data_IF_893162794126
#
_entry.id   IF_893162794126
#
_cell.length_a   1.000
_cell.length_b   1.000
_cell.length_c   1.000
_cell.angle_alpha   90.00
_cell.angle_beta   90.00
_cell.angle_gamma   90.00
#
_symmetry.space_group_name_H-M   'P 1'
#
loop_
_entity.id
_entity.type
_entity.pdbx_description
1 polymer ?
#
# COMPACT_ATOMS: atom_id res chain seq x y z
N UNK A 1 -35.92 10.30 92.15
CA UNK A 1 -35.13 11.08 93.20
C UNK A 1 -33.64 10.07 92.49
N UNK A 2 -33.01 10.40 91.59
CA UNK A 2 -31.67 11.44 91.93
C UNK A 2 -30.41 11.03 92.19
N UNK A 3 -29.89 10.35 90.92
CA UNK A 3 -28.50 9.94 91.35
C UNK A 3 -27.76 10.70 89.66
N UNK A 4 -27.07 11.66 89.76
CA UNK A 4 -26.12 11.69 89.15
C UNK A 4 -24.63 11.30 89.14
N UNK A 5 -24.14 10.70 88.32
CA UNK A 5 -22.90 10.65 87.94
C UNK A 5 -22.42 10.75 86.83
N UNK A 6 -22.00 11.78 85.88
CA UNK A 6 -20.73 11.88 85.86
C UNK A 6 -19.87 11.50 85.14
N UNK A 7 -18.94 11.89 84.20
CA UNK A 7 -17.46 11.29 83.82
C UNK A 7 -17.62 10.98 82.11
N UNK A 8 -16.75 11.81 81.42
CA UNK A 8 -16.25 10.88 80.70
C UNK A 8 -16.55 11.80 78.73
N UNK A 9 -16.00 12.95 78.90
CA UNK A 9 -15.64 13.43 76.85
C UNK A 9 -14.56 12.06 76.43
N UNK A 10 -14.83 11.40 75.51
CA UNK A 10 -13.83 10.57 74.78
C UNK A 10 -14.09 11.17 73.26
N UNK A 11 -13.68 12.00 72.62
CA UNK A 11 -13.12 12.13 70.95
C UNK A 11 -12.53 11.75 70.32
N UNK A 12 -13.03 10.38 69.42
CA UNK A 12 -12.43 9.91 68.72
C UNK A 12 -12.25 10.49 67.58
N UNK A 13 -10.84 11.20 67.73
CA UNK A 13 -10.49 11.53 66.24
C UNK A 13 -9.89 10.26 65.38
N UNK A 14 -11.13 9.74 64.56
CA UNK A 14 -10.45 8.59 63.89
C UNK A 14 -9.59 9.35 62.68
N UNK A 15 -8.22 9.59 62.84
CA UNK A 15 -7.30 9.75 61.84
C UNK A 15 -7.27 8.83 60.92
N UNK A 16 -8.00 9.68 59.27
CA UNK A 16 -8.23 8.70 58.03
C UNK A 16 -6.82 8.61 57.62
N UNK A 17 -5.54 8.11 57.85
CA UNK A 17 -4.54 8.00 57.21
C UNK A 17 -4.90 7.54 55.99
N UNK A 18 -5.08 7.67 55.33
CA UNK A 18 -5.36 7.19 53.48
C UNK A 18 -3.41 7.73 52.79
N UNK A 19 -3.40 6.21 52.75
CA UNK A 19 -1.90 6.00 51.89
C UNK A 19 -1.92 6.54 50.67
N UNK A 20 -1.61 7.81 50.31
CA UNK A 20 -1.33 8.62 49.02
C UNK A 20 -0.02 7.76 48.46
N UNK A 21 -0.13 6.47 48.22
CA UNK A 21 1.26 6.44 47.04
C UNK A 21 0.73 6.07 45.69
N UNK A 22 0.42 7.39 44.78
CA UNK A 22 0.83 7.14 43.58
C UNK A 22 2.15 6.89 43.38
N UNK A 23 2.92 5.60 43.45
CA UNK A 23 4.12 5.06 42.61
C UNK A 23 4.03 5.87 41.29
N UNK A 24 4.73 6.37 41.22
CA UNK A 24 5.22 6.79 39.88
C UNK A 24 5.79 5.68 38.68
N UNK A 25 4.44 5.22 38.41
CA UNK A 25 4.73 4.38 37.15
C UNK A 25 4.90 5.64 35.91
N UNK A 26 5.98 5.71 35.58
CA UNK A 26 5.59 6.30 33.85
C UNK A 26 5.09 6.13 33.11
N UNK A 27 3.63 6.87 32.84
CA UNK A 27 2.80 6.76 32.16
C UNK A 27 3.01 5.66 31.09
N UNK A 28 1.88 4.77 30.68
CA UNK A 28 1.90 4.39 29.28
C UNK A 28 1.98 5.26 28.25
N UNK A 29 1.63 6.31 27.99
CA UNK A 29 1.88 6.84 26.77
C UNK A 29 2.89 8.34 26.77
N UNK A 30 3.29 8.29 28.34
CA UNK A 30 4.77 8.46 27.80
C UNK A 30 6.31 7.75 27.41
N UNK A 31 5.40 6.28 27.91
CA UNK A 31 6.95 5.35 27.31
C UNK A 31 6.63 5.13 26.14
N UNK A 32 5.28 5.47 25.50
CA UNK A 32 5.23 5.39 24.23
C UNK A 32 5.50 6.37 23.03
N UNK A 33 5.90 7.39 23.96
CA UNK A 33 6.13 8.83 22.93
C UNK A 33 7.88 8.75 23.58
N UNK A 34 8.45 8.10 24.20
CA UNK A 34 9.96 7.66 23.97
C UNK A 34 10.50 6.50 23.08
N UNK A 35 9.36 5.61 23.17
CA UNK A 35 9.82 4.95 22.20
C UNK A 35 9.81 5.48 20.71
N UNK A 36 9.00 5.72 20.17
CA UNK A 36 8.80 6.66 19.10
C UNK A 36 10.00 7.62 18.80
N UNK A 37 10.59 8.36 19.91
CA UNK A 37 11.71 9.23 19.91
C UNK A 37 12.91 8.22 19.32
N UNK A 38 13.20 7.36 20.01
CA UNK A 38 14.32 6.33 20.27
C UNK A 38 14.27 5.65 18.49
N UNK A 39 12.90 5.58 18.28
CA UNK A 39 12.67 4.85 16.30
C UNK A 39 13.13 5.99 15.79
N UNK A 40 13.17 7.39 16.07
CA UNK A 40 13.28 8.55 14.79
C UNK A 40 14.76 8.77 15.05
N UNK A 41 15.37 8.41 16.43
CA UNK A 41 16.77 8.72 16.41
C UNK A 41 18.09 7.05 16.14
N UNK A 42 16.65 6.60 15.28
CA UNK A 42 17.69 5.19 14.58
C UNK A 42 17.99 4.40 16.11
N UNK A 43 17.68 4.31 17.46
CA UNK A 43 17.90 3.38 18.72
C UNK A 43 17.01 2.38 18.34
N UNK A 44 16.99 1.60 17.77
CA UNK A 44 15.85 0.31 16.98
C UNK A 44 15.45 -0.64 18.05
N UNK A 45 16.93 -0.83 19.02
CA UNK A 45 16.78 -2.20 19.98
C UNK A 45 15.87 -1.20 21.56
N UNK A 46 16.14 0.24 21.50
CA UNK A 46 15.87 0.28 22.70
C UNK A 46 13.81 0.86 22.30
N UNK A 47 13.91 1.31 20.95
CA UNK A 47 11.92 1.66 20.51
C UNK A 47 11.31 0.55 20.88
N UNK A 48 12.42 -1.07 19.79
CA UNK A 48 11.55 -1.83 20.14
C UNK A 48 11.41 -2.69 21.27
N UNK A 49 12.13 -2.52 22.72
CA UNK A 49 12.31 -3.12 24.11
C UNK A 49 11.42 -2.18 24.75
N UNK A 50 10.78 -0.92 24.55
CA UNK A 50 10.02 -0.49 25.61
C UNK A 50 8.50 -0.24 24.54
N UNK A 51 8.41 -0.47 23.04
CA UNK A 51 7.19 -0.90 22.40
C UNK A 51 6.36 -2.19 23.05
N UNK A 52 7.14 -2.68 22.73
CA UNK A 52 7.32 -4.52 22.78
C UNK A 52 6.07 -4.51 24.39
N UNK A 53 6.65 -3.49 25.38
CA UNK A 53 5.98 -3.79 27.23
C UNK A 53 4.15 -3.03 26.75
N UNK A 54 4.35 -1.74 25.66
CA UNK A 54 2.87 -1.28 25.71
C UNK A 54 1.71 -1.85 25.05
N UNK A 55 2.80 -2.90 23.83
CA UNK A 55 1.65 -3.50 23.01
C UNK A 55 0.69 -4.74 23.97
N UNK A 56 1.17 -4.90 25.21
CA UNK A 56 0.16 -5.72 25.88
C UNK A 56 -0.65 -4.96 26.70
N UNK A 57 -0.97 -3.40 26.48
CA UNK A 57 -1.45 -3.19 27.11
C UNK A 57 -3.30 -3.22 26.57
N UNK A 58 -4.12 -2.98 27.73
CA UNK A 58 -5.66 -3.35 27.51
C UNK A 58 -5.96 -1.91 26.48
N UNK A 59 -5.42 -0.92 27.03
CA UNK A 59 -5.82 -0.04 25.83
C UNK A 59 -5.34 -0.19 24.30
N UNK A 60 -6.53 -0.38 23.50
CA UNK A 60 -6.59 -0.91 22.33
C UNK A 60 -6.07 -0.05 21.43
N UNK A 61 -5.90 1.10 21.44
CA UNK A 61 -5.06 2.47 20.68
C UNK A 61 -3.61 2.66 20.90
N UNK A 62 -3.50 2.72 22.08
CA UNK A 62 -2.12 2.57 22.21
C UNK A 62 -1.41 1.55 22.02
N UNK A 63 -2.07 0.19 22.44
CA UNK A 63 -1.78 -0.67 22.03
C UNK A 63 -1.26 -0.96 20.41
N UNK A 64 -2.40 -0.19 19.42
CA UNK A 64 -2.05 -0.71 18.10
C UNK A 64 -1.08 0.12 17.73
N UNK A 65 -0.53 1.43 18.12
CA UNK A 65 0.59 2.51 17.76
C UNK A 65 1.79 1.85 18.33
N UNK A 66 1.90 1.34 19.65
CA UNK A 66 2.78 0.39 20.18
C UNK A 66 3.42 -0.58 19.38
N UNK A 67 2.50 -1.39 19.16
CA UNK A 67 3.34 -2.23 17.75
C UNK A 67 3.60 -2.33 16.47
N UNK A 68 2.95 -0.76 16.29
CA UNK A 68 3.12 -0.14 15.15
C UNK A 68 5.08 0.07 15.04
N UNK A 69 5.12 0.76 15.85
CA UNK A 69 6.70 1.02 16.18
C UNK A 69 7.53 0.13 16.29
N UNK A 70 7.08 -1.09 17.26
CA UNK A 70 7.32 -2.38 17.47
C UNK A 70 7.91 -2.95 16.18
N UNK A 71 6.93 -3.37 15.87
CA UNK A 71 6.95 -3.79 13.95
C UNK A 71 8.20 -2.84 13.03
N UNK A 72 8.44 -1.84 12.99
CA UNK A 72 8.94 -0.85 12.09
C UNK A 72 10.61 -1.09 12.92
N UNK A 73 10.73 -1.06 14.50
CA UNK A 73 11.94 -1.47 15.05
C UNK A 73 12.34 -2.63 14.68
N UNK A 74 11.45 -3.67 14.73
CA UNK A 74 11.82 -5.46 14.51
C UNK A 74 12.61 -5.50 13.24
N UNK A 75 11.94 -5.24 12.37
CA UNK A 75 12.12 -4.73 11.15
C UNK A 75 13.50 -4.22 10.51
N UNK A 76 14.01 -3.26 11.47
CA UNK A 76 15.27 -2.47 11.34
C UNK A 76 16.41 -3.37 12.04
N UNK A 77 16.31 -4.63 12.97
CA UNK A 77 17.13 -5.15 13.58
C UNK A 77 17.32 -6.37 13.31
N UNK A 78 16.12 -6.88 11.92
CA UNK A 78 16.00 -8.04 11.42
C UNK A 78 15.00 -9.41 12.39
N UNK A 79 14.79 -8.85 13.26
CA UNK A 79 13.88 -9.80 13.97
C UNK A 79 12.45 -9.98 13.24
N UNK A 80 12.59 -10.57 12.53
CA UNK A 80 11.38 -10.81 10.74
C UNK A 80 10.25 -10.93 12.12
N UNK A 81 10.08 -12.40 12.60
CA UNK A 81 9.11 -13.07 13.37
C UNK A 81 8.28 -12.20 14.22
N UNK A 82 9.03 -11.50 14.91
CA UNK A 82 8.31 -9.99 16.29
C UNK A 82 8.09 -9.34 14.97
N UNK A 83 8.68 -8.62 14.08
CA UNK A 83 8.09 -7.50 13.52
C UNK A 83 6.85 -7.94 12.34
N UNK A 84 6.53 -9.25 11.84
CA UNK A 84 5.16 -9.56 11.63
C UNK A 84 4.18 -9.73 12.69
N UNK A 85 4.65 -10.25 13.73
CA UNK A 85 3.79 -10.66 15.00
C UNK A 85 2.92 -8.60 15.36
N UNK A 86 3.43 -8.27 15.39
CA UNK A 86 3.37 -6.89 15.80
C UNK A 86 2.85 -5.53 14.60
N UNK A 87 2.88 -6.37 13.36
CA UNK A 87 2.45 -5.27 12.28
C UNK A 87 1.30 -5.90 11.98
N UNK A 88 1.18 -7.09 12.25
CA UNK A 88 -0.08 -7.77 12.13
C UNK A 88 -1.39 -7.43 13.44
N UNK A 89 -0.45 -7.07 14.86
CA UNK A 89 -1.16 -6.48 15.72
C UNK A 89 -1.70 -4.62 15.51
N UNK A 90 -0.75 -4.20 14.57
CA UNK A 90 -1.05 -3.11 14.33
C UNK A 90 -2.15 -2.65 12.97
N UNK A 91 -2.07 -3.45 12.07
CA UNK A 91 -2.76 -3.71 10.97
C UNK A 91 -4.40 -3.40 11.55
N UNK A 92 -4.87 -4.24 12.64
CA UNK A 92 -5.89 -3.85 13.17
C UNK A 92 -6.91 -3.03 13.89
N UNK A 93 -5.84 -1.68 13.45
CA UNK A 93 -5.94 -0.37 14.34
C UNK A 93 -7.17 -0.18 13.72
N UNK A 94 -8.28 0.49 14.11
CA UNK A 94 -9.37 1.40 13.94
C UNK A 94 -9.13 2.81 13.45
N UNK A 95 -8.12 3.13 13.36
CA UNK A 95 -6.96 4.79 12.88
C UNK A 95 -6.81 3.78 11.43
N UNK A 96 -6.81 4.71 10.40
CA UNK A 96 -7.01 4.03 8.83
C UNK A 96 -5.11 4.05 8.28
N UNK A 97 -4.46 4.87 9.15
CA UNK A 97 -3.49 5.39 8.85
C UNK A 97 -2.21 4.42 9.05
N UNK A 98 -2.58 4.09 10.82
CA UNK A 98 -1.84 3.27 11.58
C UNK A 98 -2.12 1.77 10.79
N UNK A 99 -3.36 1.76 10.49
CA UNK A 99 -3.68 0.24 9.62
C UNK A 99 -2.86 0.19 8.61
N UNK A 100 -2.89 0.91 7.65
CA UNK A 100 -2.82 1.37 6.23
C UNK A 100 -1.25 1.38 6.30
N UNK A 101 -0.27 1.93 6.84
CA UNK A 101 1.30 1.29 7.21
C UNK A 101 1.85 0.90 7.67
N UNK A 102 1.09 0.08 8.60
CA UNK A 102 1.02 -1.33 9.34
C UNK A 102 1.81 -2.41 8.16
N UNK A 103 0.50 -1.76 7.49
CA UNK A 103 0.16 -2.91 5.96
C UNK A 103 1.04 -2.60 5.29
N UNK A 104 1.67 -1.82 5.20
CA UNK A 104 3.23 -1.27 3.83
C UNK A 104 4.28 -1.96 4.24
N UNK A 105 4.85 -1.57 5.50
CA UNK A 105 5.63 -2.70 6.54
C UNK A 105 5.29 -4.07 6.55
N UNK A 106 4.59 -4.65 6.25
CA UNK A 106 4.34 -5.91 6.18
C UNK A 106 4.37 -6.56 4.53
N UNK A 107 4.20 -5.63 3.77
CA UNK A 107 4.36 -5.92 2.19
C UNK A 107 5.97 -5.69 1.99
N UNK A 108 6.17 -4.88 2.61
CA UNK A 108 8.20 -4.56 2.46
C UNK A 108 9.18 -6.16 2.65
N UNK A 109 8.25 -6.48 4.49
CA UNK A 109 8.91 -7.33 4.99
C UNK A 109 8.80 -8.88 3.56
N UNK A 110 7.52 -9.29 3.63
CA UNK A 110 7.25 -10.02 2.92
C UNK A 110 8.13 -9.80 1.54
N UNK A 111 8.15 -9.09 1.16
CA UNK A 111 9.20 -8.92 -0.35
C UNK A 111 10.69 -9.04 0.08
N UNK A 112 11.42 -9.02 0.70
CA UNK A 112 12.19 -8.87 1.71
C UNK A 112 12.28 -10.79 1.73
N UNK A 113 11.76 -11.27 2.12
CA UNK A 113 11.70 -12.59 2.65
C UNK A 113 11.34 -13.50 0.88
N UNK A 114 11.21 -13.07 -0.30
CA UNK A 114 11.05 -13.48 -1.35
C UNK A 114 8.99 -13.90 -1.76
N UNK A 115 8.43 -13.53 -0.46
CA UNK A 115 7.08 -13.84 -0.71
C UNK A 115 6.21 -12.64 -1.35
N UNK A 116 6.46 -12.84 -2.63
CA UNK A 116 5.97 -11.64 -3.80
C UNK A 116 4.72 -11.54 -3.51
N UNK A 117 3.95 -12.49 -3.51
CA UNK A 117 2.19 -12.43 -3.74
C UNK A 117 2.19 -12.34 -2.65
N UNK A 118 1.96 -12.17 -1.41
CA UNK A 118 1.62 -11.62 -0.16
C UNK A 118 1.77 -10.00 -0.09
N UNK A 119 3.60 -10.02 -0.20
CA UNK A 119 3.73 -8.90 -0.36
C UNK A 119 2.85 -7.90 -1.30
N UNK A 120 2.71 -8.27 -2.98
CA UNK A 120 1.08 -6.86 -3.68
C UNK A 120 0.09 -7.09 -2.54
N UNK A 121 -0.64 -8.25 -2.02
CA UNK A 121 -1.65 -8.00 -1.12
C UNK A 121 -1.81 -7.19 -0.14
N UNK A 122 -0.30 -7.00 0.36
CA UNK A 122 -0.43 -6.36 1.77
C UNK A 122 -0.21 -4.82 1.04
N UNK A 123 0.34 -4.72 0.20
CA UNK A 123 0.17 -3.52 -0.37
C UNK A 123 -0.94 -2.88 -1.09
N UNK A 124 -1.59 -3.63 -1.77
CA UNK A 124 -2.90 -3.40 -2.27
C UNK A 124 -4.02 -2.94 -1.09
N UNK A 125 -4.05 -3.78 -0.26
CA UNK A 125 -4.71 -3.36 1.10
C UNK A 125 -4.32 -2.40 2.01
N UNK A 126 -2.79 -2.28 1.97
CA UNK A 126 -2.60 -0.83 2.36
C UNK A 126 -3.23 0.63 2.08
N UNK A 127 -3.33 0.78 0.48
CA UNK A 127 -4.00 1.71 -0.31
C UNK A 127 -5.47 1.74 -0.16
N UNK A 128 -6.21 1.11 0.25
CA UNK A 128 -7.52 0.88 0.85
C UNK A 128 -7.69 1.94 2.23
N UNK A 129 -6.32 1.95 2.92
CA UNK A 129 -7.13 2.38 4.02
C UNK A 129 -5.99 3.79 4.09
N UNK A 130 -5.06 4.65 3.31
CA UNK A 130 -3.78 5.92 3.37
C UNK A 130 -4.72 6.73 2.08
N UNK A 131 -4.19 7.72 2.74
CA UNK A 131 -4.08 9.26 1.99
C UNK A 131 -3.75 8.78 0.17
N UNK A 132 -4.54 9.83 -1.05
CA UNK A 132 -3.92 9.42 -2.18
C UNK A 132 -2.84 9.13 -2.23
N UNK A 133 -1.47 9.68 -1.57
CA UNK A 133 -0.59 10.33 -2.06
C UNK A 133 0.14 8.93 -1.52
N UNK A 134 0.14 8.07 -0.71
CA UNK A 134 0.62 6.89 0.05
C UNK A 134 0.24 5.68 -0.55
N UNK A 135 -1.34 5.79 -1.13
CA UNK A 135 -2.63 4.91 -1.53
C UNK A 135 -1.72 4.52 -2.53
N UNK A 136 -1.24 5.88 -3.70
CA UNK A 136 -0.85 5.58 -4.96
C UNK A 136 0.40 4.70 -5.13
N UNK A 137 1.71 5.01 -4.21
CA UNK A 137 2.87 4.66 -3.69
C UNK A 137 2.77 3.00 -3.67
N UNK A 138 1.88 2.68 -2.51
CA UNK A 138 1.49 1.31 -2.11
C UNK A 138 1.03 0.60 -3.67
N UNK A 139 0.47 0.98 -4.13
CA UNK A 139 -0.29 0.64 -4.97
C UNK A 139 0.51 0.38 -6.66
N UNK A 140 1.67 1.00 -6.87
CA UNK A 140 2.44 0.85 -7.81
C UNK A 140 3.69 0.23 -7.00
N UNK A 141 4.20 -0.42 -6.35
CA UNK A 141 4.46 -1.38 -5.23
C UNK A 141 3.63 -2.73 -5.48
N UNK A 142 2.62 -2.83 -5.12
CA UNK A 142 1.65 -4.04 -5.62
C UNK A 142 1.40 -4.21 -7.12
N UNK A 143 1.75 -3.63 -7.46
CA UNK A 143 1.87 -3.58 -9.38
C UNK A 143 3.16 -4.30 -9.85
N UNK A 144 3.94 -3.99 -9.27
CA UNK A 144 5.47 -4.33 -9.33
C UNK A 144 5.42 -6.03 -9.00
N UNK A 145 5.07 -6.22 -7.55
CA UNK A 145 5.08 -7.75 -7.15
C UNK A 145 4.42 -8.51 -7.60
N UNK A 146 2.80 -8.49 -7.87
CA UNK A 146 1.97 -9.33 -9.12
C UNK A 146 2.53 -9.30 -10.57
N UNK A 147 3.10 -8.03 -11.10
CA UNK A 147 3.84 -8.23 -12.18
C UNK A 147 5.21 -9.69 -12.19
N UNK A 148 6.44 -9.29 -11.26
CA UNK A 148 7.06 -10.19 -10.96
C UNK A 148 6.29 -11.47 -10.67
N UNK A 149 5.15 -12.12 -10.21
CA UNK A 149 4.40 -13.06 -9.81
C UNK A 149 3.96 -13.52 -11.27
N UNK A 150 4.17 -13.20 -12.73
CA UNK A 150 3.27 -13.20 -13.91
C UNK A 150 1.52 -12.89 -13.66
N UNK A 151 0.95 -12.11 -12.71
CA UNK A 151 -0.43 -11.48 -12.21
C UNK A 151 -0.78 -10.70 -12.63
N UNK A 152 -0.47 -10.70 -14.34
CA UNK A 152 -0.64 -9.18 -15.31
C UNK A 152 -1.55 -7.96 -15.03
N UNK A 153 -2.98 -9.08 -15.32
CA UNK A 153 -4.49 -8.52 -14.95
C UNK A 153 -4.50 -7.84 -13.41
N UNK A 154 -3.92 -8.44 -12.11
CA UNK A 154 -4.28 -7.67 -10.73
C UNK A 154 -2.77 -6.54 -10.93
N UNK A 155 -1.98 -6.85 -11.04
CA UNK A 155 -0.91 -5.53 -11.53
C UNK A 155 -1.42 -3.98 -12.13
N UNK A 156 -2.28 -4.85 -13.34
CA UNK A 156 -2.47 -3.58 -13.84
C UNK A 156 -3.82 -3.25 -13.07
N UNK A 157 -5.07 -3.71 -12.51
CA UNK A 157 -5.92 -2.85 -11.70
C UNK A 157 -5.25 -2.22 -10.94
N UNK A 158 -4.07 -2.30 -10.51
CA UNK A 158 -3.55 -1.64 -9.07
C UNK A 158 -2.84 -0.43 -9.99
N UNK A 159 -1.85 -0.15 -10.99
CA UNK A 159 -1.73 0.59 -11.86
C UNK A 159 -2.69 1.32 -12.02
N UNK A 160 -4.20 0.91 -12.92
CA UNK A 160 -5.54 1.68 -13.02
C UNK A 160 -5.95 2.42 -12.04
N UNK A 161 -5.61 1.83 -10.95
CA UNK A 161 -6.16 2.73 -9.59
C UNK A 161 -5.20 3.54 -9.02
N UNK A 162 -3.46 3.52 -9.20
CA UNK A 162 -2.99 4.45 -8.81
C UNK A 162 -2.85 5.55 -9.82
N UNK A 163 -3.62 5.46 -10.97
CA UNK A 163 -3.58 6.86 -11.76
C UNK A 163 -4.14 7.29 -11.51
N UNK A 164 -5.50 7.47 -10.63
CA UNK A 164 -6.87 7.74 -10.19
C UNK A 164 -6.44 8.69 -8.67
N UNK A 165 -5.47 8.48 -8.42
CA UNK A 165 -5.30 9.08 -6.92
C UNK A 165 -4.70 9.81 -6.57
N UNK A 166 -3.20 10.05 -7.14
CA UNK A 166 -2.35 11.33 -6.88
C UNK A 166 -1.61 11.79 -8.66
N UNK A 167 -1.08 13.06 -8.65
CA UNK A 167 -0.25 13.56 -9.64
C UNK A 167 0.66 12.45 -9.93
N UNK A 168 1.44 12.65 -8.72
CA UNK A 168 3.05 12.12 -8.87
C UNK A 168 2.75 10.56 -9.44
N UNK A 169 1.71 10.23 -8.71
CA UNK A 169 2.01 8.17 -9.17
C UNK A 169 0.91 7.90 -10.47
N UNK A 170 0.28 9.20 -10.86
CA UNK A 170 0.15 9.08 -12.49
C UNK A 170 0.62 8.72 -13.63
N UNK A 171 1.54 9.60 -13.87
CA UNK A 171 2.40 9.42 -14.36
C UNK A 171 3.55 8.51 -14.54
N UNK A 172 3.81 7.85 -13.42
CA UNK A 172 4.55 6.70 -13.70
C UNK A 172 3.49 5.53 -13.73
N UNK A 173 2.27 5.27 -13.20
CA UNK A 173 1.32 4.47 -13.62
C UNK A 173 1.04 3.91 -15.37
N UNK A 174 0.69 5.63 -15.27
CA UNK A 174 0.14 5.42 -17.16
C UNK A 174 1.48 5.04 -18.23
N UNK A 175 2.81 5.17 -17.55
CA UNK A 175 3.86 5.01 -18.12
C UNK A 175 4.00 3.09 -18.12
N UNK A 176 3.54 2.76 -16.93
CA UNK A 176 3.39 1.32 -16.92
C UNK A 176 2.53 0.78 -17.86
N UNK A 177 1.29 1.32 -17.62
CA UNK A 177 -0.04 0.62 -18.16
C UNK A 177 -0.12 0.96 -20.00
N UNK A 178 0.82 1.83 -20.59
CA UNK A 178 1.21 2.26 -21.96
C UNK A 178 2.02 1.25 -22.78
N UNK A 179 3.07 0.41 -21.99
CA UNK A 179 3.71 -0.52 -21.71
C UNK A 179 2.78 -1.96 -21.88
N UNK A 180 2.23 -2.28 -21.09
CA UNK A 180 1.02 -3.39 -20.72
C UNK A 180 -0.16 -3.53 -20.68
N UNK A 181 -0.67 -4.72 -21.43
CA UNK A 181 -2.01 -4.59 -22.14
C UNK A 181 -2.23 -5.04 -23.43
N UNK A 182 -3.37 -4.83 -24.06
CA UNK A 182 -2.98 -5.20 -25.11
C UNK A 182 -3.74 -4.00 -26.43
N UNK A 183 -3.45 -4.10 -27.59
CA UNK A 183 -3.32 -2.85 -28.80
C UNK A 183 -4.06 -3.40 -30.10
N UNK A 184 -4.23 -2.65 -31.30
CA UNK A 184 -4.61 -3.52 -32.10
C UNK A 184 -3.74 -2.84 -32.71
N UNK A 185 -3.23 -4.32 -33.62
CA UNK A 185 -2.07 -4.15 -34.74
C UNK A 185 -2.35 -4.29 -36.47
N UNK A 186 -2.02 -3.35 -37.45
CA UNK A 186 -2.35 -3.30 -38.46
C UNK A 186 -1.31 -3.43 -39.34
N UNK A 187 -0.38 -3.82 -39.21
CA UNK A 187 1.09 -4.49 -39.77
C UNK A 187 2.25 -4.78 -38.95
N UNK A 188 3.09 -5.63 -39.79
CA UNK A 188 4.31 -5.67 -39.24
C UNK A 188 5.46 -5.58 -40.72
N UNK A 189 6.35 -4.23 -40.63
CA UNK A 189 7.13 -3.93 -41.85
C UNK A 189 8.70 -3.86 -41.60
N UNK A 190 9.08 -4.55 -43.16
CA UNK A 190 10.92 -4.38 -42.47
C UNK A 190 11.35 -2.93 -42.58
N UNK A 191 10.51 -2.33 -43.54
CA UNK A 191 10.45 -0.63 -43.85
C UNK A 191 9.72 0.35 -43.15
N UNK A 192 10.75 1.01 -42.48
CA UNK A 192 10.26 2.48 -42.07
C UNK A 192 9.21 3.46 -42.94
N UNK A 193 8.75 3.89 -44.03
CA UNK A 193 8.49 3.94 -45.00
C UNK A 193 7.07 3.45 -44.92
N UNK A 194 7.13 2.14 -45.50
CA UNK A 194 6.21 1.19 -45.52
C UNK A 194 5.67 1.37 -44.61
N UNK A 195 5.72 1.36 -42.56
CA UNK A 195 4.89 1.60 -41.80
C UNK A 195 4.02 2.79 -41.49
N UNK A 196 5.28 3.97 -41.81
CA UNK A 196 4.46 5.14 -42.19
C UNK A 196 3.42 5.54 -42.97
N UNK A 197 3.25 4.90 -43.96
CA UNK A 197 2.20 4.84 -45.04
C UNK A 197 1.24 3.70 -44.66
N UNK A 198 1.25 2.98 -43.98
CA UNK A 198 0.04 2.20 -43.29
C UNK A 198 -0.46 2.85 -41.82
N UNK A 199 -0.12 3.52 -41.04
CA UNK A 199 -0.21 4.03 -40.06
C UNK A 199 -0.63 5.51 -40.73
N UNK A 200 -0.51 6.19 -41.59
CA UNK A 200 -1.04 7.34 -42.24
C UNK A 200 -2.25 7.39 -42.86
N UNK A 201 -2.85 5.41 -43.22
CA UNK A 201 -3.84 5.29 -43.99
C UNK A 201 -4.90 4.92 -43.14
N UNK A 202 -4.05 4.29 -41.55
CA UNK A 202 -5.32 4.03 -40.87
C UNK A 202 -5.41 5.09 -39.82
N UNK A 203 -5.06 6.50 -39.41
CA UNK A 203 -4.95 7.24 -38.74
C UNK A 203 -6.35 7.71 -38.21
N UNK A 204 -7.13 8.00 -39.66
CA UNK A 204 -8.46 8.77 -39.69
C UNK A 204 -9.25 7.89 -39.26
N UNK A 205 -9.17 6.51 -39.99
CA UNK A 205 -10.62 5.72 -39.15
C UNK A 205 -9.94 5.29 -37.98
N UNK A 206 -9.09 5.08 -37.39
CA UNK A 206 -8.93 4.86 -35.89
C UNK A 206 -9.12 6.26 -34.85
N UNK A 207 -8.95 7.33 -34.80
CA UNK A 207 -9.39 8.46 -34.53
C UNK A 207 -11.09 8.82 -34.74
N UNK A 208 -11.35 8.52 -35.70
CA UNK A 208 -12.85 9.02 -35.60
C UNK A 208 -14.16 7.72 -35.17
N UNK A 209 -13.09 6.28 -34.69
CA UNK A 209 -13.96 5.10 -33.94
C UNK A 209 -13.71 5.38 -32.59
N UNK A 210 -12.93 6.52 -32.02
CA UNK A 210 -12.70 6.39 -30.66
C UNK A 210 -11.72 5.34 -30.43
N UNK A 211 -10.64 4.89 -31.25
CA UNK A 211 -10.24 3.52 -30.23
C UNK A 211 -8.49 4.27 -30.53
N UNK A 212 -8.57 5.37 -29.78
CA UNK A 212 -6.97 6.57 -29.85
C UNK A 212 -5.84 6.97 -31.30
N UNK A 213 -4.77 6.96 -30.81
CA UNK A 213 -3.58 7.38 -31.92
C UNK A 213 -3.27 6.37 -32.46
N UNK A 214 -2.57 6.12 -33.57
CA UNK A 214 -2.12 5.17 -34.37
C UNK A 214 -0.59 5.93 -34.09
N UNK A 215 0.50 4.52 -33.47
CA UNK A 215 1.94 4.62 -33.27
C UNK A 215 2.62 3.42 -33.85
N UNK A 216 3.75 3.82 -34.74
CA UNK A 216 4.85 3.35 -35.06
C UNK A 216 5.85 2.86 -33.77
N UNK A 217 5.78 1.44 -33.53
CA UNK A 217 7.19 0.74 -32.71
C UNK A 217 7.83 0.34 -33.36
N UNK A 218 9.25 0.75 -33.05
CA UNK A 218 10.35 0.15 -33.48
C UNK A 218 10.71 -0.88 -32.57
N UNK A 219 10.76 -2.44 -33.43
CA UNK A 219 11.09 -3.40 -32.47
C UNK A 219 12.39 -4.11 -33.49
N UNK A 220 13.04 -5.50 -32.53
CA UNK A 220 14.13 -5.96 -32.84
C UNK A 220 14.33 -6.62 -34.96
N UNK A 221 13.16 -7.11 -34.98
CA UNK A 221 12.50 -7.57 -36.08
C UNK A 221 11.55 -6.82 -37.36
N UNK A 222 11.78 -5.33 -36.61
CA UNK A 222 11.17 -3.79 -37.73
C UNK A 222 10.42 -3.37 -37.27
N UNK A 223 9.24 -2.74 -37.71
CA UNK A 223 8.03 -1.54 -37.10
C UNK A 223 7.15 -2.10 -37.33
N UNK A 224 6.17 -1.94 -36.34
CA UNK A 224 4.89 -2.51 -35.85
C UNK A 224 3.86 -1.44 -36.10
N UNK A 225 2.94 -1.23 -36.60
CA UNK A 225 1.38 -0.10 -36.24
C UNK A 225 0.65 -0.97 -35.63
N UNK A 226 0.64 0.06 -34.54
CA UNK A 226 -0.48 -0.07 -33.91
C UNK A 226 -1.47 0.81 -33.25
N UNK A 227 -2.62 0.78 -32.92
CA UNK A 227 -3.58 1.43 -32.11
C UNK A 227 -4.15 1.31 -30.87
N UNK A 228 -4.46 2.21 -29.99
CA UNK A 228 -5.22 1.76 -28.90
C UNK A 228 -4.12 1.14 -27.50
N UNK A 229 -4.67 1.54 -26.55
CA UNK A 229 -3.86 0.58 -25.26
C UNK A 229 -5.45 -0.14 -24.88
N UNK A 230 -5.58 -1.21 -24.64
CA UNK A 230 -6.69 -1.97 -23.88
C UNK A 230 -6.27 -2.32 -22.89
N UNK A 231 -7.29 -2.39 -22.29
CA UNK A 231 -6.92 -3.21 -20.68
C UNK A 231 -7.07 -5.00 -20.38
N UNK A 232 -7.81 -5.07 -21.47
CA UNK A 232 -7.83 -6.91 -21.87
C UNK A 232 -8.06 -7.03 -23.28
N UNK A 233 -7.76 -8.30 -23.58
CA UNK A 233 -7.72 -8.87 -25.00
C UNK A 233 -9.29 -8.55 -26.03
N UNK A 234 -10.30 -8.56 -24.80
CA UNK A 234 -11.66 -8.44 -25.09
C UNK A 234 -12.24 -7.31 -25.15
N UNK A 235 -11.85 -6.19 -24.54
CA UNK A 235 -11.64 -4.77 -24.94
C UNK A 235 -10.90 -4.20 -26.32
N UNK A 236 -9.95 -4.83 -26.48
CA UNK A 236 -9.22 -4.56 -27.59
C UNK A 236 -10.25 -5.18 -28.90
N UNK A 237 -10.41 -6.30 -28.63
CA UNK A 237 -11.46 -7.05 -29.39
C UNK A 237 -12.71 -6.78 -30.07
N UNK A 238 -13.49 -6.03 -28.74
CA UNK A 238 -14.25 -5.14 -28.97
C UNK A 238 -14.34 -3.66 -29.99
N UNK A 239 -13.10 -2.93 -29.54
CA UNK A 239 -12.49 -1.83 -30.59
C UNK A 239 -12.14 -2.77 -31.82
N UNK A 240 -11.56 -3.43 -32.26
CA UNK A 240 -11.30 -4.37 -33.86
C UNK A 240 -12.95 -4.62 -34.39
N UNK A 241 -13.58 -5.14 -33.70
CA UNK A 241 -14.43 -5.15 -34.54
C UNK A 241 -15.76 -3.76 -34.73
N UNK A 242 -15.22 -2.85 -33.73
CA UNK A 242 -15.80 -1.23 -34.12
C UNK A 242 -15.25 -0.84 -35.65
N UNK A 243 -13.90 -1.04 -35.71
CA UNK A 243 -12.91 -1.33 -37.39
C UNK A 243 -13.71 -1.86 -38.07
N UNK A 244 -14.25 -3.10 -38.13
CA UNK A 244 -14.73 -4.04 -39.32
C UNK A 244 -13.71 -4.16 -40.52
N UNK A 245 -12.46 -4.67 -39.82
CA UNK A 245 -11.13 -4.78 -40.47
C UNK A 245 -11.11 -5.91 -40.24
N UNK A 246 -10.27 -6.95 -41.16
CA UNK A 246 -10.10 -8.35 -41.25
C UNK A 246 -8.40 -7.97 -40.93
N UNK A 247 -7.69 -7.44 -41.43
CA UNK A 247 -6.48 -7.19 -41.47
C UNK A 247 -5.52 -6.69 -40.49
N UNK A 248 -6.27 -6.23 -38.85
CA UNK A 248 -5.89 -6.20 -37.92
C UNK A 248 -6.57 -7.29 -36.88
N UNK A 249 -5.26 -7.03 -35.94
CA UNK A 249 -5.28 -8.15 -34.81
C UNK A 249 -5.51 -7.45 -33.37
N UNK A 250 -5.51 -8.16 -32.31
CA UNK A 250 -5.51 -7.88 -31.07
C UNK A 250 -4.29 -8.10 -30.72
N UNK A 251 -3.03 -7.92 -30.42
CA UNK A 251 -1.91 -8.21 -30.18
C UNK A 251 -1.38 -7.72 -28.39
N UNK A 252 -0.38 -8.51 -27.50
CA UNK A 252 -0.24 -8.01 -26.58
C UNK A 252 0.83 -6.67 -26.33
N UNK A 253 0.97 -5.78 -25.71
CA UNK A 253 1.64 -4.86 -26.18
C UNK A 253 3.07 -5.73 -25.29
N UNK A 254 4.02 -5.31 -26.48
CA UNK A 254 5.53 -5.91 -25.98
C UNK A 254 5.84 -7.40 -25.48
N UNK A 255 4.86 -8.01 -26.30
CA UNK A 255 5.09 -9.44 -26.41
C UNK A 255 5.85 -9.88 -27.88
#
# INVERSE_FOLDING_TARGET
MGLRRATILLIWTMTLLIPWMPGCGEGPQRRYDDAVLALRDGRNETALAESRRIAGSSDRTLRCDAALVAGIAATRVGANADARRYLKIAATSSDSEVAGRALVQQGVLERREGRRLEAAESFARAADRLDPDEAGRALLLAAEDYETVGRRTAARRCLDRAAGLSSDTADTARTRLARTGYTIQFGSFSNRDNANRQATAVSREVARRGIGDVRIRSEDDGWKVQAGVFRDRAAAGRALRRLDRTDAMVVPIGG
#
